data_IF_305706437025
#
_entry.id   IF_305706437025
#
_cell.length_a   1.000
_cell.length_b   1.000
_cell.length_c   1.000
_cell.angle_alpha   90.00
_cell.angle_beta   90.00
_cell.angle_gamma   90.00
#
_symmetry.space_group_name_H-M   'P 1'
#
loop_
_entity.id
_entity.type
_entity.pdbx_description
1 polymer ?
#
# COMPACT_ATOMS: atom_id res chain seq x y z
N UNK A 1 -1.73 24.02 -13.31
CA UNK A 1 -1.44 23.21 -12.76
C UNK A 1 -1.41 22.90 -11.42
N UNK A 2 -1.53 22.61 -10.25
CA UNK A 2 -1.33 22.78 -9.00
C UNK A 2 -0.27 21.24 -8.66
N UNK A 3 0.79 21.38 -8.53
CA UNK A 3 1.86 20.44 -8.24
C UNK A 3 0.79 19.38 -7.00
N UNK A 4 1.31 18.31 -7.00
CA UNK A 4 0.85 17.39 -6.37
C UNK A 4 1.87 17.52 -5.07
N UNK A 5 1.02 18.04 -4.03
CA UNK A 5 1.94 17.87 -2.68
C UNK A 5 2.65 16.75 -2.39
N UNK A 6 2.62 15.53 -3.03
CA UNK A 6 3.27 14.11 -2.31
C UNK A 6 2.16 13.56 -1.10
N UNK A 7 2.70 12.57 -0.71
CA UNK A 7 1.92 11.99 0.55
C UNK A 7 3.04 11.84 1.61
N UNK A 8 3.04 11.89 2.60
CA UNK A 8 3.76 12.00 4.32
C UNK A 8 3.50 10.67 5.20
N UNK A 9 4.72 9.64 5.26
CA UNK A 9 4.51 8.88 6.33
C UNK A 9 5.52 8.86 7.08
N UNK A 10 5.31 8.20 8.09
CA UNK A 10 6.21 8.06 9.44
C UNK A 10 6.70 6.69 9.07
N UNK A 11 8.41 6.49 9.36
CA UNK A 11 8.80 4.98 9.90
C UNK A 11 8.37 4.75 10.89
N UNK A 12 7.92 3.71 11.22
CA UNK A 12 7.70 3.16 12.28
C UNK A 12 8.79 3.07 13.68
N UNK A 13 8.87 3.16 14.71
CA UNK A 13 10.19 3.52 15.45
C UNK A 13 10.52 2.49 16.00
N UNK A 14 9.24 1.66 16.09
CA UNK A 14 9.91 -0.27 16.90
C UNK A 14 10.68 -1.00 15.80
N UNK A 15 10.90 -0.53 14.33
CA UNK A 15 11.06 -1.26 13.49
C UNK A 15 12.81 -1.44 13.80
N UNK A 16 13.38 -2.65 13.50
CA UNK A 16 14.68 -2.89 13.64
C UNK A 16 15.45 -2.35 12.37
N UNK A 17 16.53 -1.36 12.84
CA UNK A 17 17.65 -1.09 11.80
C UNK A 17 18.30 -1.72 10.77
N UNK A 18 18.27 -1.30 9.69
CA UNK A 18 18.31 -1.90 8.28
C UNK A 18 18.35 -1.58 7.04
N UNK A 19 17.92 -2.51 6.10
CA UNK A 19 17.70 -1.61 4.69
C UNK A 19 16.63 -2.27 4.48
N UNK A 20 15.88 -1.00 3.72
CA UNK A 20 14.59 -1.27 3.47
C UNK A 20 13.72 -0.41 2.30
N UNK A 21 13.31 -1.54 1.25
CA UNK A 21 12.22 -0.51 0.33
C UNK A 21 10.88 -0.32 1.17
N UNK A 22 10.40 1.22 0.67
CA UNK A 22 9.68 1.74 1.16
C UNK A 22 8.60 1.41 -0.30
N UNK A 23 7.63 0.42 -0.81
CA UNK A 23 6.75 0.43 -1.51
C UNK A 23 5.59 1.20 -1.49
N UNK A 24 5.61 2.41 -2.15
CA UNK A 24 4.21 3.82 -2.48
C UNK A 24 3.75 3.31 -3.64
N UNK A 25 2.24 3.15 -3.62
CA UNK A 25 1.83 3.24 -4.66
C UNK A 25 -0.06 3.55 -4.60
N UNK A 26 -0.10 4.20 -5.61
CA UNK A 26 -1.41 4.43 -6.20
C UNK A 26 -2.69 3.55 -6.72
N UNK A 27 -3.96 3.54 -6.71
CA UNK A 27 -4.55 2.64 -7.35
C UNK A 27 -5.92 3.36 -8.08
N UNK A 28 -5.99 3.14 -9.28
CA UNK A 28 -6.61 4.04 -9.77
C UNK A 28 -8.11 3.47 -10.23
N UNK A 29 -9.02 3.69 -9.49
CA UNK A 29 -10.09 3.09 -9.26
C UNK A 29 -11.26 3.52 -10.36
N UNK A 30 -11.24 4.33 -11.58
CA UNK A 30 -12.59 5.06 -12.55
C UNK A 30 -12.65 4.02 -13.42
N UNK A 31 -11.74 2.26 -14.00
CA UNK A 31 -12.69 1.50 -14.69
C UNK A 31 -12.34 0.04 -13.53
N UNK A 32 -12.73 0.45 -12.20
CA UNK A 32 -12.05 -0.91 -11.16
C UNK A 32 -13.71 -1.94 -11.33
N UNK A 33 -14.57 -1.79 -11.96
CA UNK A 33 -16.22 -2.03 -11.28
C UNK A 33 -16.33 -3.44 -11.87
N UNK A 34 -15.29 -4.00 -13.36
CA UNK A 34 -14.75 -5.41 -13.61
C UNK A 34 -13.46 -5.47 -13.33
N UNK A 35 -12.67 -7.33 -13.30
CA UNK A 35 -11.71 -7.44 -13.28
C UNK A 35 -11.09 -8.10 -14.76
N UNK A 36 -10.15 -7.50 -15.89
CA UNK A 36 -9.21 -6.38 -14.83
C UNK A 36 -9.66 -5.41 -15.23
N UNK A 37 -9.29 -4.20 -13.88
CA UNK A 37 -9.87 -2.88 -14.67
C UNK A 37 -9.06 -1.85 -13.80
N UNK A 38 -8.77 -2.07 -12.32
CA UNK A 38 -7.91 -1.36 -11.38
C UNK A 38 -6.51 -0.70 -12.14
N UNK A 39 -5.97 0.02 -12.24
CA UNK A 39 -4.67 0.66 -12.51
C UNK A 39 -3.54 0.29 -10.94
N UNK A 40 -2.62 -0.19 -11.30
CA UNK A 40 -1.69 0.25 -10.06
C UNK A 40 -0.44 0.76 -10.91
N UNK A 41 -0.30 2.11 -9.61
CA UNK A 41 1.08 2.49 -10.01
C UNK A 41 2.10 2.63 -8.66
N UNK A 42 2.99 1.57 -8.89
CA UNK A 42 3.92 1.76 -7.55
C UNK A 42 5.30 2.45 -7.86
N UNK A 43 5.86 2.92 -6.92
CA UNK A 43 6.67 3.15 -6.72
C UNK A 43 8.13 2.69 -5.79
N UNK A 44 9.32 2.40 -5.85
CA UNK A 44 9.89 2.53 -4.40
C UNK A 44 11.13 2.88 -4.16
N UNK A 45 10.94 3.05 -3.07
CA UNK A 45 12.24 4.44 -2.21
C UNK A 45 13.36 3.16 -1.45
N UNK A 46 14.69 3.23 -1.67
CA UNK A 46 15.66 2.91 -0.90
C UNK A 46 15.56 3.77 0.46
N UNK A 47 15.74 3.04 2.19
CA UNK A 47 15.97 3.60 2.52
C UNK A 47 17.16 3.03 3.68
N UNK A 48 17.39 3.26 4.67
CA UNK A 48 18.44 2.63 5.96
C UNK A 48 17.42 3.58 7.14
N UNK A 49 16.84 2.66 7.50
CA UNK A 49 16.35 2.54 8.67
C UNK A 49 17.37 3.05 9.96
N UNK A 50 17.23 3.48 10.36
CA UNK A 50 18.34 3.70 11.71
C UNK A 50 17.65 3.41 13.41
N UNK A 51 17.71 3.51 14.39
CA UNK A 51 17.36 3.61 15.46
C UNK A 51 17.49 2.39 16.45
N UNK A 52 16.51 1.96 17.42
CA UNK A 52 17.29 0.79 18.40
C UNK A 52 16.07 -0.18 18.66
N UNK A 53 14.78 -0.22 17.50
CA UNK A 53 13.51 -0.59 17.03
C UNK A 53 14.38 -2.84 17.08
N UNK A 54 12.83 -3.77 17.05
CA UNK A 54 13.32 -4.62 17.49
C UNK A 54 12.12 -5.26 16.08
N UNK A 55 11.50 -5.28 16.12
CA UNK A 55 9.95 -5.24 15.42
C UNK A 55 10.48 -6.07 13.28
N UNK A 56 10.01 -6.71 12.71
CA UNK A 56 10.38 -6.71 12.01
C UNK A 56 8.84 -6.67 10.66
N UNK A 57 7.96 -6.24 11.30
CA UNK A 57 6.84 -5.78 10.78
C UNK A 57 5.72 -6.75 11.05
N UNK A 58 4.39 -6.74 11.07
CA UNK A 58 3.51 -7.65 11.09
C UNK A 58 1.77 -7.20 10.37
N UNK A 59 0.86 -8.09 9.62
CA UNK A 59 1.91 -8.89 9.29
C UNK A 59 2.63 -9.23 8.36
N UNK A 60 3.28 -10.32 7.22
CA UNK A 60 4.25 -10.09 6.33
C UNK A 60 3.19 -10.89 4.77
N UNK A 61 3.27 -10.22 3.80
CA UNK A 61 2.79 -10.44 2.39
C UNK A 61 3.84 -10.73 1.45
N UNK A 62 3.54 -11.09 0.50
CA UNK A 62 4.54 -11.41 -0.71
C UNK A 62 4.13 -10.20 -1.89
N UNK A 63 4.53 -9.90 -3.21
CA UNK A 63 4.09 -8.90 -4.52
C UNK A 63 5.16 -10.00 -5.31
N UNK A 64 4.42 -10.71 -6.46
CA UNK A 64 2.79 -11.06 -6.37
C UNK A 64 2.54 -12.00 -5.29
N UNK A 65 0.87 -11.19 -5.20
CA UNK A 65 0.31 -12.12 -4.12
C UNK A 65 -0.49 -12.36 -3.52
N UNK A 66 -0.34 -10.47 -2.74
CA UNK A 66 -1.10 -9.70 -1.51
C UNK A 66 -2.41 -9.28 -2.09
N UNK A 67 -2.96 -9.06 -3.44
CA UNK A 67 -3.73 -8.47 -4.02
C UNK A 67 -4.31 -9.93 -5.09
N UNK A 68 -5.60 -9.92 -4.82
CA UNK A 68 -6.50 -10.89 -5.40
C UNK A 68 -7.00 -10.26 -6.13
N UNK A 69 -8.26 -10.76 -7.59
CA UNK A 69 -9.02 -10.31 -8.21
C UNK A 69 -10.02 -10.03 -7.17
N UNK A 70 -10.45 -11.30 -6.26
CA UNK A 70 -11.97 -10.93 -6.05
C UNK A 70 -11.68 -10.03 -4.55
N UNK A 71 -10.68 -9.24 -4.10
CA UNK A 71 -10.52 -8.40 -3.26
C UNK A 71 -11.69 -7.01 -3.44
N UNK A 72 -12.38 -6.52 -2.64
CA UNK A 72 -13.23 -5.79 -2.55
C UNK A 72 -12.43 -4.71 -2.98
N UNK A 73 -11.48 -4.44 -2.78
CA UNK A 73 -10.89 -2.71 -3.41
C UNK A 73 -9.79 -3.31 -4.74
N UNK A 74 -9.99 -4.05 -5.26
CA UNK A 74 -9.53 -4.41 -6.43
C UNK A 74 -10.39 -4.98 -8.01
N UNK A 75 -11.52 -5.37 -7.36
CA UNK A 75 -12.51 -5.09 -8.49
C UNK A 75 -14.00 -4.15 -7.52
N UNK A 76 -14.02 -3.03 -7.74
CA UNK A 76 -14.60 -1.96 -7.19
C UNK A 76 -15.32 -1.11 -8.16
N UNK A 77 -16.58 -0.85 -7.59
CA UNK A 77 -17.22 0.59 -8.41
C UNK A 77 -17.29 2.00 -7.72
N UNK A 78 -16.45 3.04 -7.77
CA UNK A 78 -16.40 4.04 -7.52
C UNK A 78 -17.60 4.58 -7.54
N UNK A 79 -18.45 4.76 -8.67
CA UNK A 79 -19.39 5.43 -8.93
C UNK A 79 -21.25 5.00 -8.14
N UNK A 80 -20.99 3.73 -7.41
CA UNK A 80 -21.99 3.19 -6.92
C UNK A 80 -22.06 3.45 -4.87
N UNK A 81 -20.95 4.20 -4.64
CA UNK A 81 -21.41 5.09 -3.29
C UNK A 81 -20.93 3.61 -2.09
N UNK A 82 -20.30 2.30 -2.59
CA UNK A 82 -19.96 1.17 -1.61
C UNK A 82 -18.80 1.80 -0.80
N UNK A 83 -18.85 1.25 0.31
CA UNK A 83 -17.78 1.51 1.69
C UNK A 83 -16.41 0.66 0.61
N UNK A 84 -15.30 1.28 0.72
CA UNK A 84 -14.22 1.20 0.10
C UNK A 84 -12.82 0.39 1.21
N UNK A 85 -12.91 -0.62 0.47
CA UNK A 85 -12.21 -1.66 1.53
C UNK A 85 -10.75 -1.96 0.74
N UNK A 86 -9.40 -1.25 1.38
CA UNK A 86 -8.23 -1.31 1.22
C UNK A 86 -7.52 -3.17 0.47
N UNK A 87 -6.96 -3.25 -0.41
CA UNK A 87 -6.81 -4.26 -0.52
C UNK A 87 -5.50 -4.97 0.14
N UNK A 88 -5.05 -6.08 0.30
CA UNK A 88 -4.19 -6.18 0.86
C UNK A 88 -3.85 -6.67 2.58
N UNK A 89 -3.01 -6.61 3.60
CA UNK A 89 -2.51 -6.78 4.81
C UNK A 89 -3.16 -5.64 5.85
N UNK A 90 -3.47 -5.36 7.01
CA UNK A 90 -3.39 -4.64 7.80
C UNK A 90 -2.33 -3.78 8.24
N UNK A 91 -2.64 -2.58 8.18
CA UNK A 91 -1.66 -1.61 8.76
C UNK A 91 -1.06 -1.88 10.08
N UNK A 92 0.59 -1.89 9.83
CA UNK A 92 1.32 -2.71 10.73
C UNK A 92 1.56 -1.30 11.73
N UNK A 93 1.26 -1.76 13.17
CA UNK A 93 1.78 -0.31 14.40
C UNK A 93 2.63 -1.02 14.97
N UNK A 94 2.97 -0.28 15.66
CA UNK A 94 4.01 -0.60 16.85
C UNK A 94 2.84 -0.45 17.95
#
# INVERSE_FOLDING_TARGET
>A
MVPNSGYQYTIPSCLRPGYYLVRHETLALHASYTYPGVQFYPGCHQLQVSGSGTKNGSPLVAFPGAYKATDPGVTYDAYSATPYTIPGPAVFTC
#
